data_IF_561208042697
#
_entry.id   IF_561208042697
#
_cell.length_a   1.000
_cell.length_b   1.000
_cell.length_c   1.000
_cell.angle_alpha   90.00
_cell.angle_beta   90.00
_cell.angle_gamma   90.00
#
_symmetry.space_group_name_H-M   'P 1'
#
loop_
_entity.id
_entity.type
_entity.pdbx_description
1 polymer ?
#
# COMPACT_ATOMS: atom_id res chain seq x y z
N UNK A 1 10.89 21.47 37.04
CA UNK A 1 9.85 21.58 36.18
C UNK A 1 9.63 23.42 35.27
N UNK A 2 8.82 23.40 34.37
CA UNK A 2 8.76 24.48 33.19
C UNK A 2 7.26 24.29 32.92
N UNK A 3 6.79 25.66 33.41
CA UNK A 3 5.26 25.86 33.33
C UNK A 3 4.74 26.71 32.23
N UNK A 4 4.32 26.56 30.91
CA UNK A 4 3.80 26.88 29.67
C UNK A 4 2.05 27.70 30.14
N UNK A 5 2.09 29.53 30.74
CA UNK A 5 0.97 29.88 30.78
C UNK A 5 0.45 30.67 29.32
N UNK A 6 -0.80 30.47 28.99
CA UNK A 6 -1.22 31.16 27.78
C UNK A 6 -2.40 32.08 28.06
N UNK A 7 -2.29 33.09 27.43
CA UNK A 7 -2.80 34.49 27.58
C UNK A 7 -3.16 35.31 28.64
N UNK A 8 -4.13 35.52 29.39
CA UNK A 8 -4.65 36.23 31.18
C UNK A 8 -4.48 34.76 31.92
N UNK A 9 -4.12 33.70 31.70
CA UNK A 9 -4.14 32.64 32.92
C UNK A 9 -3.19 33.18 33.88
N UNK A 10 -3.42 33.07 35.09
CA UNK A 10 -2.31 33.39 36.49
C UNK A 10 -1.89 31.83 36.82
N UNK A 11 -2.11 30.79 36.01
CA UNK A 11 -1.10 29.69 36.46
C UNK A 11 -1.04 28.81 35.46
N UNK A 12 0.18 28.06 35.24
CA UNK A 12 0.64 27.22 34.03
C UNK A 12 -0.40 26.52 33.38
N UNK A 13 -1.22 26.15 31.83
CA UNK A 13 -1.83 25.51 31.92
C UNK A 13 -1.26 23.99 31.24
N UNK A 14 0.15 24.19 30.71
CA UNK A 14 0.95 23.17 31.03
C UNK A 14 2.36 23.12 32.03
N UNK A 15 2.66 21.66 32.61
CA UNK A 15 3.82 21.82 33.59
C UNK A 15 4.51 20.87 33.19
N UNK A 16 6.42 20.74 32.74
CA UNK A 16 7.17 19.79 32.25
C UNK A 16 7.94 19.21 33.45
N UNK A 17 8.32 18.44 33.53
CA UNK A 17 9.06 17.61 34.45
C UNK A 17 10.04 16.90 33.54
N UNK A 18 11.64 16.77 33.40
CA UNK A 18 12.11 16.24 32.66
C UNK A 18 13.37 15.27 33.39
N UNK A 19 13.84 14.57 32.59
CA UNK A 19 14.79 12.94 33.27
C UNK A 19 16.44 14.17 33.69
N UNK A 20 17.25 13.21 33.69
CA UNK A 20 18.41 13.77 34.31
C UNK A 20 19.23 14.04 33.03
N UNK A 21 18.61 13.48 31.46
CA UNK A 21 18.82 13.48 30.57
C UNK A 21 18.13 14.54 29.47
N UNK A 22 17.47 15.62 30.54
CA UNK A 22 16.79 16.28 29.75
C UNK A 22 15.63 16.16 28.46
N UNK A 23 15.01 14.81 29.20
CA UNK A 23 14.09 14.51 28.10
C UNK A 23 12.39 14.80 28.95
N UNK A 24 11.91 15.03 28.32
CA UNK A 24 10.50 15.07 28.91
C UNK A 24 10.05 13.90 29.62
N UNK A 25 10.13 13.71 31.13
CA UNK A 25 9.50 12.50 31.42
C UNK A 25 7.89 12.45 31.81
N UNK A 26 7.73 13.84 32.40
CA UNK A 26 6.16 14.34 32.64
C UNK A 26 5.99 15.16 31.77
N UNK A 27 4.68 15.17 31.47
CA UNK A 27 3.49 16.32 31.21
C UNK A 27 2.47 16.53 31.82
N UNK A 28 1.77 17.08 32.50
CA UNK A 28 0.53 17.71 33.24
C UNK A 28 -0.06 18.64 32.27
N UNK A 29 -1.03 18.68 31.84
CA UNK A 29 -2.55 19.21 31.73
C UNK A 29 -3.11 19.87 32.60
N UNK A 30 -3.21 21.26 33.46
CA UNK A 30 -3.97 21.51 34.07
C UNK A 30 -5.71 21.39 34.19
N UNK A 31 -5.85 21.93 32.55
CA UNK A 31 -6.99 22.18 32.40
C UNK A 31 -7.68 20.54 32.09
N UNK A 32 -7.59 19.74 31.74
CA UNK A 32 -8.07 18.64 31.57
C UNK A 32 -7.51 17.67 32.49
N UNK A 33 -6.66 18.15 33.68
CA UNK A 33 -6.31 17.57 34.88
C UNK A 33 -5.62 15.78 34.54
N UNK A 34 -4.54 16.16 33.26
CA UNK A 34 -4.45 14.81 32.47
C UNK A 34 -2.51 14.76 32.90
N UNK A 35 -2.23 13.87 33.03
CA UNK A 35 -1.36 13.72 33.38
C UNK A 35 -0.75 12.61 32.54
N UNK A 36 0.87 13.02 31.42
CA UNK A 36 1.34 11.86 30.49
C UNK A 36 2.74 12.00 31.04
N UNK A 37 2.93 10.44 31.05
CA UNK A 37 4.15 10.30 31.60
C UNK A 37 5.18 9.54 30.52
N UNK A 38 6.88 9.90 30.19
CA UNK A 38 7.18 8.93 29.04
C UNK A 38 8.15 8.49 29.62
N UNK A 39 8.97 7.41 29.35
CA UNK A 39 9.77 6.59 29.70
C UNK A 39 10.78 6.44 28.59
N UNK A 40 12.28 6.23 28.88
CA UNK A 40 13.18 6.04 28.19
C UNK A 40 14.41 5.04 28.07
N UNK A 41 14.75 4.55 27.05
CA UNK A 41 16.05 3.47 27.49
C UNK A 41 17.46 4.22 27.13
N UNK A 42 18.68 3.42 27.48
CA UNK A 42 19.41 3.64 27.67
C UNK A 42 20.50 4.38 26.58
N UNK A 43 19.74 3.76 25.39
CA UNK A 43 19.55 4.85 24.34
C UNK A 43 19.15 5.95 23.93
N UNK A 44 18.41 6.61 24.83
CA UNK A 44 17.30 7.77 24.56
C UNK A 44 16.10 7.74 23.89
N UNK A 45 15.44 6.06 23.37
CA UNK A 45 14.16 6.03 22.50
C UNK A 45 13.74 6.23 23.34
N UNK A 46 12.34 6.70 23.22
CA UNK A 46 10.74 6.55 23.50
C UNK A 46 10.52 4.76 24.12
N UNK A 47 10.41 4.30 25.12
CA UNK A 47 9.78 2.83 25.35
C UNK A 47 8.35 2.60 26.46
N UNK A 48 8.06 3.71 27.11
CA UNK A 48 6.80 3.61 27.49
C UNK A 48 6.09 5.52 27.56
N UNK A 49 4.91 5.43 27.15
CA UNK A 49 4.02 6.57 27.28
C UNK A 49 2.79 6.14 28.39
N UNK A 50 2.33 6.78 28.82
CA UNK A 50 1.39 6.27 30.49
C UNK A 50 0.92 7.88 30.16
N UNK A 51 -0.39 7.32 29.94
CA UNK A 51 -1.75 8.82 29.94
C UNK A 51 -2.92 8.73 31.33
N UNK A 52 -2.68 9.46 32.34
CA UNK A 52 -4.23 9.23 33.25
C UNK A 52 -5.00 10.73 32.94
N UNK A 53 -6.11 10.88 33.66
CA UNK A 53 -6.81 11.73 33.41
C UNK A 53 -7.90 11.42 35.05
N UNK A 54 -7.77 12.84 35.29
CA UNK A 54 -8.54 12.85 36.80
C UNK A 54 -7.55 11.21 37.63
N UNK A 55 -6.53 11.24 37.28
CA UNK A 55 -6.14 10.18 38.09
C UNK A 55 -6.62 8.66 37.63
N UNK A 56 -7.44 8.32 36.71
CA UNK A 56 -7.99 7.79 35.99
C UNK A 56 -6.50 7.20 35.01
N UNK A 57 -6.35 5.45 34.69
CA UNK A 57 -5.62 5.13 33.41
C UNK A 57 -6.27 5.58 32.34
N UNK A 58 -5.94 6.30 30.95
CA UNK A 58 -6.39 6.16 29.76
C UNK A 58 -5.51 5.11 28.65
N UNK A 59 -4.70 5.77 28.52
CA UNK A 59 -3.65 5.04 28.29
C UNK A 59 -2.46 4.28 28.11
N UNK A 60 -1.74 3.53 28.07
CA UNK A 60 -0.37 3.17 27.99
C UNK A 60 0.24 2.39 26.65
N UNK A 61 0.64 3.00 26.39
CA UNK A 61 2.10 2.65 25.33
C UNK A 61 2.84 1.83 25.39
N UNK A 62 3.95 0.96 24.74
CA UNK A 62 5.17 0.13 25.07
C UNK A 62 5.74 -0.30 23.32
N UNK A 63 6.76 -0.08 23.75
CA UNK A 63 8.09 -0.18 22.50
C UNK A 63 8.99 -0.68 22.87
N UNK A 64 9.43 -2.01 22.12
CA UNK A 64 10.54 -2.68 22.39
C UNK A 64 11.50 -2.53 21.30
N UNK A 65 12.19 -2.47 21.41
CA UNK A 65 13.34 -2.86 20.48
C UNK A 65 14.55 -3.96 20.46
N UNK A 66 14.97 -4.49 19.47
CA UNK A 66 15.97 -5.43 19.21
C UNK A 66 17.33 -5.14 19.62
N UNK A 67 18.04 -6.19 19.78
CA UNK A 67 19.15 -5.70 21.03
C UNK A 67 20.16 -5.50 19.96
N UNK A 68 20.73 -6.18 18.78
CA UNK A 68 21.04 -5.79 17.76
C UNK A 68 21.33 -4.95 16.62
N UNK A 69 19.78 -4.50 15.94
CA UNK A 69 19.99 -3.56 15.20
C UNK A 69 18.84 -1.91 15.78
N UNK A 70 18.77 -2.51 17.11
CA UNK A 70 18.01 -1.42 17.48
C UNK A 70 16.45 -1.06 16.97
N UNK A 71 16.15 -2.06 16.08
CA UNK A 71 14.83 -1.98 14.90
C UNK A 71 13.28 -2.29 15.96
N UNK A 72 12.40 -1.61 15.65
CA UNK A 72 11.15 -1.90 16.31
C UNK A 72 10.96 -3.14 16.30
N UNK A 73 11.13 -3.85 17.72
CA UNK A 73 10.72 -5.52 17.95
C UNK A 73 9.28 -5.63 18.45
N UNK A 74 8.80 -5.02 19.08
CA UNK A 74 7.53 -4.71 19.37
C UNK A 74 6.41 -3.90 20.10
N UNK A 75 4.99 -3.53 19.30
CA UNK A 75 4.89 -2.27 19.95
C UNK A 75 3.08 -2.84 20.54
N UNK A 76 3.04 -2.12 22.11
CA UNK A 76 1.92 -3.06 22.63
C UNK A 76 1.06 -1.24 23.33
N UNK A 77 -0.05 -1.42 22.83
CA UNK A 77 -0.91 -0.49 23.91
C UNK A 77 -2.43 -1.09 24.33
N UNK A 78 -2.82 -0.58 25.86
CA UNK A 78 -3.85 -0.34 26.24
C UNK A 78 -4.60 0.78 26.90
N UNK A 79 -5.90 0.93 26.23
CA UNK A 79 -6.87 2.20 26.10
C UNK A 79 -7.88 1.62 27.19
N UNK A 80 -7.81 2.52 28.78
CA UNK A 80 -8.47 2.27 29.65
C UNK A 80 -7.74 1.22 30.33
N UNK A 81 -8.44 1.05 31.42
CA UNK A 81 -7.90 0.12 32.60
C UNK A 81 -8.12 -1.29 33.09
N UNK A 82 -9.82 -1.47 32.17
CA UNK A 82 -9.66 -2.63 32.16
C UNK A 82 -10.15 -3.54 30.60
N UNK A 83 -9.59 -2.76 29.83
CA UNK A 83 -9.47 -3.52 28.05
C UNK A 83 -8.13 -4.03 28.27
N UNK A 84 -8.46 -5.39 27.13
CA UNK A 84 -7.44 -5.94 26.82
C UNK A 84 -6.10 -4.90 26.07
N UNK A 85 -4.70 -5.41 26.05
CA UNK A 85 -3.93 -5.28 25.57
C UNK A 85 -3.78 -5.32 23.65
N UNK A 86 -3.41 -4.15 23.07
CA UNK A 86 -3.20 -4.88 21.71
C UNK A 86 -1.91 -4.73 21.28
N UNK A 87 -1.15 -5.57 20.82
CA UNK A 87 0.32 -5.79 20.27
C UNK A 87 0.15 -6.20 19.00
N UNK A 88 1.83 -5.71 18.67
CA UNK A 88 2.36 -5.88 17.43
C UNK A 88 3.90 -6.21 17.71
N UNK A 89 4.15 -7.24 16.62
CA UNK A 89 5.37 -7.60 16.91
C UNK A 89 5.77 -7.54 15.13
N UNK A 90 7.25 -7.52 15.73
CA UNK A 90 7.86 -7.01 14.18
C UNK A 90 8.95 -7.89 13.83
N UNK A 91 8.99 -8.90 12.80
CA UNK A 91 10.44 -9.32 12.01
C UNK A 91 10.62 -9.07 11.27
N UNK A 92 11.93 -9.24 11.12
CA UNK A 92 12.78 -8.94 9.96
C UNK A 92 14.04 -10.37 9.66
N UNK A 93 14.58 -9.89 8.64
CA UNK A 93 15.32 -10.88 7.59
C UNK A 93 16.39 -10.26 8.17
N UNK A 94 18.03 -11.41 7.61
CA UNK A 94 19.16 -11.00 8.23
C UNK A 94 19.91 -9.62 7.59
N UNK A 95 19.46 -9.46 6.55
CA UNK A 95 19.66 -8.40 5.88
C UNK A 95 18.69 -7.15 6.33
N UNK A 96 18.33 -7.26 7.79
CA UNK A 96 17.21 -6.29 8.44
C UNK A 96 15.99 -5.53 7.62
N UNK A 97 15.44 -6.50 6.63
CA UNK A 97 14.38 -6.43 6.16
C UNK A 97 13.27 -6.58 7.14
N UNK A 98 12.31 -5.71 7.00
CA UNK A 98 11.27 -6.11 7.28
C UNK A 98 9.91 -7.01 7.15
N UNK A 99 9.71 -8.18 7.62
CA UNK A 99 9.37 -9.18 7.11
C UNK A 99 8.19 -9.60 7.47
N UNK A 100 7.96 -9.94 8.54
CA UNK A 100 6.76 -10.11 9.53
C UNK A 100 6.21 -8.95 10.23
N UNK A 101 4.54 -9.21 10.33
CA UNK A 101 3.89 -8.36 11.42
C UNK A 101 3.12 -9.35 12.27
N UNK A 102 2.66 -9.88 13.35
CA UNK A 102 2.40 -10.72 14.27
C UNK A 102 1.08 -9.48 15.54
N UNK A 103 -0.01 -9.78 14.80
CA UNK A 103 -1.32 -9.11 16.15
C UNK A 103 -1.54 -9.52 16.77
N UNK A 104 -2.01 -9.34 18.18
CA UNK A 104 -2.64 -10.13 19.38
C UNK A 104 -3.34 -8.78 20.00
N UNK A 105 -4.66 -9.59 20.99
CA UNK A 105 -5.44 -9.09 21.98
C UNK A 105 -5.18 -9.89 22.89
N UNK A 106 -4.50 -9.54 23.99
CA UNK A 106 -3.63 -10.02 24.87
C UNK A 106 -2.64 -11.04 24.67
N UNK A 107 -3.29 -11.88 24.80
CA UNK A 107 -2.24 -13.21 24.65
C UNK A 107 -3.01 -14.10 23.27
N UNK A 108 -3.73 -13.72 22.84
CA UNK A 108 -4.17 -14.16 21.67
C UNK A 108 -3.93 -12.99 20.44
N UNK A 109 -3.20 -14.35 19.48
CA UNK A 109 -2.35 -13.79 18.38
C UNK A 109 -3.91 -14.09 17.00
N UNK A 110 -4.29 -12.56 17.08
CA UNK A 110 -6.03 -12.27 15.74
C UNK A 110 -4.95 -11.86 14.44
N UNK A 111 -4.29 -12.24 14.29
CA UNK A 111 -3.47 -11.90 12.70
C UNK A 111 -2.08 -12.18 12.73
N UNK A 112 -1.48 -12.54 11.39
CA UNK A 112 -0.22 -12.68 10.64
C UNK A 112 -0.12 -11.99 9.47
N UNK A 113 1.03 -10.88 9.19
CA UNK A 113 1.57 -11.08 7.73
C UNK A 113 2.80 -11.12 7.73
N UNK A 114 3.42 -11.91 6.47
CA UNK A 114 4.57 -12.39 6.15
C UNK A 114 5.07 -12.13 4.72
N UNK A 115 6.17 -11.72 4.68
CA UNK A 115 6.82 -11.37 3.73
C UNK A 115 7.82 -12.28 3.06
N UNK A 116 8.42 -12.79 2.00
CA UNK A 116 9.88 -12.99 1.35
C UNK A 116 10.53 -12.04 0.60
N UNK A 117 11.59 -11.60 0.71
CA UNK A 117 12.08 -10.86 0.14
C UNK A 117 13.68 -11.57 -0.47
N UNK A 118 13.49 -11.52 -2.28
CA UNK A 118 14.91 -11.80 -2.59
C UNK A 118 15.85 -11.28 -2.34
N UNK A 119 17.27 -11.38 -2.72
CA UNK A 119 18.52 -10.72 -2.61
C UNK A 119 18.40 -9.49 -3.66
N UNK A 120 17.05 -9.57 -4.41
CA UNK A 120 17.44 -7.95 -5.45
C UNK A 120 16.10 -7.06 -4.86
N UNK A 121 15.73 -7.44 -3.38
CA UNK A 121 15.10 -6.85 -2.73
C UNK A 121 13.55 -6.42 -3.22
N UNK A 122 13.11 -7.81 -4.62
CA UNK A 122 11.68 -7.77 -4.82
C UNK A 122 10.97 -8.75 -3.55
N UNK A 123 9.70 -8.46 -3.40
CA UNK A 123 8.87 -9.37 -2.65
C UNK A 123 8.74 -10.80 -3.58
N UNK A 124 8.88 -11.56 -3.17
CA UNK A 124 8.69 -13.21 -3.84
C UNK A 124 7.42 -14.03 -3.38
N UNK A 125 7.19 -13.42 -2.21
CA UNK A 125 5.56 -13.91 -1.60
C UNK A 125 5.26 -13.37 -0.71
N UNK A 126 3.98 -13.07 -0.05
CA UNK A 126 3.48 -12.70 0.78
C UNK A 126 2.14 -13.22 1.54
N UNK A 127 2.33 -13.20 3.24
CA UNK A 127 0.79 -13.78 3.35
C UNK A 127 0.11 -12.94 4.47
N UNK A 128 -0.83 -13.54 4.34
CA UNK A 128 -1.88 -12.74 5.53
C UNK A 128 -2.69 -13.46 6.30
N UNK A 129 -2.93 -14.15 7.37
CA UNK A 129 -3.30 -15.03 8.13
C UNK A 129 -4.09 -14.01 9.33
N UNK A 130 -5.53 -14.46 9.25
CA UNK A 130 -6.56 -14.15 10.35
C UNK A 130 -7.78 -15.29 10.71
N UNK A 131 -7.14 -15.33 12.21
CA UNK A 131 -7.82 -16.80 12.50
C UNK A 131 -7.42 -17.89 12.12
N UNK A 132 -7.86 -18.38 11.54
CA UNK A 132 -8.12 -19.52 10.82
C UNK A 132 -8.15 -19.85 8.99
N UNK A 133 -7.99 -18.27 8.57
CA UNK A 133 -8.12 -18.05 7.06
C UNK A 133 -6.04 -17.47 6.68
N UNK A 134 -5.82 -18.31 5.75
CA UNK A 134 -4.80 -17.77 5.22
C UNK A 134 -4.96 -17.19 3.35
N UNK A 135 -4.60 -16.16 3.10
CA UNK A 135 -4.46 -15.97 1.75
C UNK A 135 -2.72 -15.51 1.57
N UNK A 136 -2.75 -15.55 0.48
CA UNK A 136 -1.32 -16.27 0.03
C UNK A 136 -1.27 -15.34 -1.54
N UNK A 137 0.14 -14.80 -1.64
CA UNK A 137 0.49 -14.60 -3.06
C UNK A 137 1.67 -14.58 -2.89
N UNK A 138 1.86 -15.10 -4.42
CA UNK A 138 3.42 -15.75 -5.31
C UNK A 138 3.65 -14.46 -6.27
N UNK A 139 4.79 -14.08 -6.37
CA UNK A 139 5.34 -13.58 -7.49
C UNK A 139 6.46 -13.73 -8.12
N UNK A 140 6.34 -13.51 -9.21
CA UNK A 140 7.61 -14.21 -10.38
C UNK A 140 7.62 -13.55 -11.21
N UNK A 141 9.07 -12.96 -11.30
CA UNK A 141 9.50 -11.91 -12.21
C UNK A 141 10.25 -12.42 -13.51
N UNK A 142 10.03 -11.44 -14.36
CA UNK A 142 10.23 -12.04 -16.07
C UNK A 142 11.91 -12.08 -16.10
N UNK A 143 11.98 -13.34 -16.98
CA UNK A 143 13.65 -13.12 -16.76
C UNK A 143 14.45 -12.00 -17.84
N UNK A 144 15.49 -11.31 -18.11
CA UNK A 144 15.95 -10.89 -18.76
C UNK A 144 16.16 -11.13 -20.25
N UNK A 145 15.78 -9.97 -21.47
CA UNK A 145 16.21 -10.41 -22.53
C UNK A 145 17.92 -10.93 -22.96
N UNK A 146 18.79 -10.37 -21.67
CA UNK A 146 20.22 -11.06 -21.62
C UNK A 146 20.78 -11.86 -20.99
N UNK A 147 21.10 -12.59 -21.71
CA UNK A 147 21.79 -14.02 -21.35
C UNK A 147 20.93 -14.95 -20.10
N UNK A 148 21.42 -15.91 -20.34
CA UNK A 148 20.91 -16.74 -18.67
C UNK A 148 21.28 -16.07 -17.47
N UNK A 149 20.25 -16.41 -16.57
CA UNK A 149 20.51 -15.57 -15.28
C UNK A 149 20.28 -14.05 -15.16
N UNK A 150 19.79 -13.35 -16.17
CA UNK A 150 19.73 -12.02 -16.24
C UNK A 150 18.31 -11.64 -15.61
N UNK A 151 17.61 -11.01 -14.98
CA UNK A 151 16.80 -10.70 -14.36
C UNK A 151 15.87 -9.29 -14.46
N UNK A 152 14.65 -9.38 -14.18
CA UNK A 152 14.21 -8.06 -14.56
C UNK A 152 13.21 -7.95 -12.87
N UNK A 153 12.82 -6.18 -13.03
CA UNK A 153 11.71 -5.68 -12.06
C UNK A 153 10.29 -5.77 -12.60
N UNK A 154 10.15 -6.35 -13.74
CA UNK A 154 8.69 -6.79 -13.81
C UNK A 154 8.10 -7.97 -13.48
N UNK A 155 7.13 -7.94 -13.49
CA UNK A 155 6.45 -9.28 -12.73
C UNK A 155 5.78 -10.12 -13.64
N UNK A 156 6.21 -11.63 -13.81
CA UNK A 156 5.69 -12.75 -15.16
C UNK A 156 4.72 -13.06 -14.90
N UNK A 157 4.37 -13.13 -13.10
CA UNK A 157 3.11 -13.97 -12.47
C UNK A 157 2.56 -13.84 -11.20
N UNK A 158 1.10 -13.51 -10.77
CA UNK A 158 1.01 -13.41 -9.34
C UNK A 158 -0.08 -14.91 -9.22
N UNK A 159 0.39 -15.80 -8.56
CA UNK A 159 -0.50 -16.64 -7.99
C UNK A 159 -0.96 -16.59 -6.32
N UNK A 160 -2.56 -16.60 -6.52
CA UNK A 160 -3.48 -16.59 -5.42
C UNK A 160 -4.22 -17.66 -5.49
N UNK A 161 -4.62 -17.84 -3.95
CA UNK A 161 -6.33 -19.15 -4.43
C UNK A 161 -6.81 -18.39 -5.02
N UNK A 162 -7.47 -18.92 -6.23
CA UNK A 162 -8.58 -19.07 -7.03
C UNK A 162 -8.07 -17.52 -8.17
N UNK A 163 -6.89 -17.24 -7.96
CA UNK A 163 -6.91 -16.36 -8.76
C UNK A 163 -5.05 -16.24 -9.41
N UNK A 164 -4.82 -17.03 -10.94
CA UNK A 164 -3.54 -16.30 -11.05
C UNK A 164 -3.59 -15.74 -12.37
N UNK A 165 -2.72 -14.83 -12.22
CA UNK A 165 -2.39 -13.81 -13.35
C UNK A 165 -1.11 -13.81 -13.69
N UNK A 166 -1.20 -13.34 -15.09
CA UNK A 166 0.75 -13.69 -15.63
C UNK A 166 0.64 -12.20 -16.79
N UNK A 167 1.31 -12.01 -17.06
CA UNK A 167 1.80 -10.86 -18.02
C UNK A 167 3.54 -10.98 -18.68
N UNK A 168 2.66 -10.49 -19.94
CA UNK A 168 3.94 -10.32 -20.83
C UNK A 168 4.66 -8.83 -21.54
N UNK A 169 5.71 -8.63 -21.87
CA UNK A 169 5.84 -7.43 -21.60
C UNK A 169 7.05 -7.25 -23.15
N UNK A 170 6.28 -5.87 -24.44
CA UNK A 170 7.30 -5.81 -25.27
C UNK A 170 8.25 -5.09 -24.78
N UNK A 171 9.34 -4.83 -26.18
CA UNK A 171 10.71 -4.25 -25.65
C UNK A 171 10.61 -3.34 -24.85
N UNK A 172 9.62 -2.23 -24.84
CA UNK A 172 9.76 -1.15 -23.93
C UNK A 172 9.42 -1.38 -22.90
N UNK A 173 9.01 -2.28 -22.32
CA UNK A 173 8.18 -2.57 -20.69
C UNK A 173 6.97 -2.32 -20.63
N UNK A 174 5.97 -2.36 -22.02
CA UNK A 174 4.73 -1.81 -21.47
C UNK A 174 4.41 -3.43 -21.36
N UNK A 175 3.23 -3.69 -20.61
CA UNK A 175 2.06 -5.27 -20.66
C UNK A 175 1.90 -5.28 -22.23
N UNK A 176 2.63 -6.07 -22.83
CA UNK A 176 1.96 -6.57 -23.96
C UNK A 176 0.81 -7.47 -24.20
N UNK A 177 0.58 -8.42 -22.83
CA UNK A 177 -0.64 -8.97 -22.74
C UNK A 177 -0.62 -9.43 -21.11
N UNK A 178 -1.91 -10.05 -20.55
CA UNK A 178 -2.49 -10.19 -19.70
C UNK A 178 -3.36 -11.52 -19.73
N UNK A 179 -2.94 -12.62 -18.64
CA UNK A 179 -4.30 -13.30 -18.34
C UNK A 179 -4.74 -13.34 -16.53
N UNK A 180 -5.94 -13.95 -17.02
CA UNK A 180 -6.95 -13.64 -15.90
C UNK A 180 -7.32 -15.42 -15.74
N UNK A 181 -6.67 -16.37 -14.77
CA UNK A 181 -7.40 -17.32 -14.80
C UNK A 181 -7.35 -18.29 -15.68
N UNK A 182 -6.15 -18.54 -16.74
CA UNK A 182 -6.24 -18.81 -18.27
C UNK A 182 -6.89 -17.55 -19.43
N UNK A 183 -7.94 -16.52 -18.95
CA UNK A 183 -8.58 -15.83 -20.23
C UNK A 183 -7.15 -14.54 -20.47
N UNK A 184 -6.86 -14.70 -21.99
CA UNK A 184 -6.34 -13.93 -22.42
C UNK A 184 -6.49 -12.30 -22.61
N UNK A 185 -5.90 -11.26 -22.31
CA UNK A 185 -6.10 -9.84 -23.25
C UNK A 185 -4.61 -9.35 -23.64
N UNK A 186 -4.43 -9.18 -24.83
CA UNK A 186 -3.34 -8.64 -25.45
C UNK A 186 -3.42 -7.36 -25.41
N UNK A 187 -2.42 -6.73 -25.40
CA UNK A 187 -2.12 -5.05 -25.74
C UNK A 187 -1.71 -4.23 -26.51
N UNK A 188 -1.96 -3.31 -27.57
CA UNK A 188 -0.66 -3.21 -28.68
C UNK A 188 -0.48 -1.21 -28.55
N UNK A 189 0.79 -0.87 -28.16
CA UNK A 189 0.68 0.76 -28.29
C UNK A 189 1.51 1.05 -29.64
N UNK A 190 1.59 2.46 -29.73
CA UNK A 190 1.98 3.62 -30.53
C UNK A 190 3.24 3.53 -30.17
N UNK A 191 4.14 4.42 -31.20
CA UNK A 191 5.39 4.99 -30.51
C UNK A 191 5.40 5.69 -29.33
N UNK A 192 4.57 6.50 -28.48
CA UNK A 192 4.42 7.63 -27.55
C UNK A 192 4.39 6.52 -26.41
N UNK A 193 3.80 5.30 -26.45
CA UNK A 193 3.32 4.22 -25.75
C UNK A 193 1.89 4.67 -25.53
N UNK A 194 0.82 4.86 -26.54
CA UNK A 194 -0.75 5.03 -25.85
C UNK A 194 -0.64 3.88 -26.04
N UNK A 195 -1.69 3.45 -25.31
CA UNK A 195 -2.64 1.87 -25.65
C UNK A 195 -3.37 2.28 -26.95
N UNK A 196 -3.30 1.77 -28.20
CA UNK A 196 -4.03 1.67 -29.14
C UNK A 196 -5.04 0.50 -29.45
N UNK A 197 -4.82 -0.52 -29.22
CA UNK A 197 -5.89 -1.99 -29.47
C UNK A 197 -5.81 -2.56 -27.75
N UNK A 198 -6.70 -3.07 -27.64
CA UNK A 198 -7.32 -4.29 -26.99
C UNK A 198 -7.97 -5.25 -26.98
N UNK A 199 -7.26 -6.78 -27.54
CA UNK A 199 -8.15 -7.53 -27.71
C UNK A 199 -8.34 -8.83 -26.51
N UNK A 200 -9.19 -8.62 -26.01
CA UNK A 200 -9.96 -9.20 -25.02
C UNK A 200 -10.44 -9.92 -24.94
N UNK A 201 -10.16 -11.54 -24.79
CA UNK A 201 -11.09 -12.82 -24.65
C UNK A 201 -11.83 -12.70 -23.52
N UNK A 202 -11.77 -12.60 -22.58
CA UNK A 202 -12.79 -12.79 -21.60
C UNK A 202 -14.22 -11.71 -21.49
N UNK A 203 -14.20 -11.03 -22.70
CA UNK A 203 -15.19 -9.72 -22.62
C UNK A 203 -16.59 -10.23 -23.95
N UNK A 204 -17.19 -11.30 -23.00
CA UNK A 204 -18.43 -11.92 -23.90
C UNK A 204 -19.60 -11.15 -24.20
N UNK A 205 -19.59 -9.73 -24.28
CA UNK A 205 -20.73 -8.93 -24.50
C UNK A 205 -21.17 -9.46 -25.73
N UNK A 206 -20.33 -9.58 -26.60
CA UNK A 206 -20.54 -9.08 -28.58
C UNK A 206 -21.63 -10.93 -28.65
N UNK A 207 -21.91 -11.81 -27.74
CA UNK A 207 -21.82 -13.22 -28.04
C UNK A 207 -20.65 -13.97 -28.71
N UNK A 208 -19.43 -13.30 -28.98
CA UNK A 208 -18.49 -14.33 -29.61
C UNK A 208 -17.10 -14.08 -28.40
N UNK A 209 -16.31 -15.30 -28.56
CA UNK A 209 -15.20 -15.74 -27.47
C UNK A 209 -14.44 -13.94 -27.80
N UNK A 210 -14.87 -12.79 -27.10
CA UNK A 210 -14.07 -12.12 -27.06
C UNK A 210 -14.58 -10.56 -27.79
N UNK A 211 -13.57 -9.76 -27.52
CA UNK A 211 -13.90 -8.20 -27.94
C UNK A 211 -12.45 -7.20 -28.31
N UNK A 212 -12.53 -6.61 -29.41
CA UNK A 212 -11.42 -5.81 -29.78
C UNK A 212 -11.79 -4.86 -29.57
N UNK A 213 -10.91 -3.97 -28.70
CA UNK A 213 -10.86 -2.43 -28.85
C UNK A 213 -9.82 -1.34 -28.98
N UNK A 214 -10.18 -0.40 -29.77
CA UNK A 214 -9.31 0.21 -30.79
C UNK A 214 -9.53 2.20 -29.80
N UNK A 215 -8.61 2.93 -30.11
CA UNK A 215 -8.50 4.27 -28.98
C UNK A 215 -7.32 5.16 -30.26
N UNK A 216 -7.75 6.11 -30.34
CA UNK A 216 -7.17 6.99 -31.43
C UNK A 216 -6.95 8.39 -30.39
N UNK A 217 -6.02 8.95 -30.50
CA UNK A 217 -5.65 9.79 -29.87
C UNK A 217 -5.46 11.22 -30.51
N UNK A 218 -5.33 12.41 -30.19
CA UNK A 218 -4.97 13.68 -30.70
C UNK A 218 -3.44 13.61 -30.16
N UNK A 219 -2.76 14.92 -30.30
CA UNK A 219 -1.16 15.12 -30.14
C UNK A 219 -0.30 15.15 -28.91
N UNK A 220 -1.66 15.98 -28.12
CA UNK A 220 -1.83 16.02 -26.85
C UNK A 220 -1.67 14.86 -25.78
N UNK A 221 -2.11 13.10 -26.31
CA UNK A 221 -2.58 12.24 -25.87
C UNK A 221 -3.92 12.46 -25.35
N UNK A 222 -4.94 13.11 -25.73
CA UNK A 222 -6.65 13.47 -25.32
C UNK A 222 -7.04 11.78 -26.27
N UNK A 223 -7.75 10.94 -25.59
CA UNK A 223 -8.71 10.29 -26.59
C UNK A 223 -9.71 10.83 -27.33
N UNK A 224 -9.49 10.82 -28.74
CA UNK A 224 -10.56 11.14 -29.87
C UNK A 224 -11.72 10.03 -30.37
N UNK A 225 -11.66 9.21 -30.58
CA UNK A 225 -12.38 7.73 -30.64
C UNK A 225 -11.79 6.05 -30.01
N UNK A 226 -13.28 6.07 -29.47
CA UNK A 226 -13.21 4.42 -28.77
C UNK A 226 -13.95 3.65 -29.43
N UNK A 227 -13.38 2.46 -30.24
CA UNK A 227 -14.37 1.65 -30.77
C UNK A 227 -14.30 0.11 -30.44
N UNK A 228 -15.43 -0.32 -30.33
CA UNK A 228 -15.45 -1.73 -30.34
C UNK A 228 -15.71 -2.56 -31.54
N UNK A 229 -15.31 -3.85 -31.78
CA UNK A 229 -15.27 -4.72 -32.63
C UNK A 229 -15.29 -5.87 -31.90
N UNK A 230 -16.16 -6.88 -33.24
CA UNK A 230 -15.83 -8.23 -32.78
C UNK A 230 -14.24 -8.38 -32.64
N UNK A 231 -14.30 -9.96 -31.72
CA UNK A 231 -12.76 -10.46 -31.41
C UNK A 231 -12.06 -10.41 -32.97
N UNK A 232 -10.54 -9.44 -32.63
CA UNK A 232 -9.68 -9.78 -33.87
C UNK A 232 -10.51 -9.11 -35.13
N UNK A 233 -11.76 -8.30 -35.42
CA UNK A 233 -12.43 -7.50 -36.35
C UNK A 233 -11.55 -5.97 -36.01
N UNK A 234 -11.16 -5.37 -36.69
CA UNK A 234 -10.65 -3.98 -36.77
C UNK A 234 -11.21 -2.90 -38.24
N UNK A 235 -11.98 -3.69 -38.72
CA UNK A 235 -12.44 -2.88 -39.94
C UNK A 235 -14.15 -2.45 -39.65
N UNK A 236 -15.03 -3.18 -39.02
CA UNK A 236 -16.62 -2.89 -39.15
C UNK A 236 -16.59 -2.82 -37.46
N UNK A 237 -16.78 -1.92 -36.58
CA UNK A 237 -17.06 -1.51 -35.61
C UNK A 237 -18.45 -1.70 -35.20
N UNK A 238 -18.80 -2.34 -34.01
CA UNK A 238 -20.08 -2.55 -33.47
C UNK A 238 -20.53 -1.03 -32.95
N UNK A 239 -19.42 -0.38 -32.35
CA UNK A 239 -19.88 0.44 -31.40
C UNK A 239 -18.71 1.48 -31.87
N UNK A 240 -19.14 3.31 -31.74
CA UNK A 240 -18.05 4.28 -31.42
C UNK A 240 -18.38 5.23 -30.94
N UNK A 241 -17.49 5.57 -29.97
CA UNK A 241 -17.80 6.25 -29.15
C UNK A 241 -16.65 8.03 -29.60
N UNK A 242 -17.50 8.83 -29.90
CA UNK A 242 -16.11 10.24 -29.85
C UNK A 242 -16.08 11.06 -28.60
N UNK A 243 -15.00 11.70 -28.83
CA UNK A 243 -14.63 12.43 -28.05
C UNK A 243 -14.07 14.07 -28.53
N UNK A 244 -14.68 15.05 -27.72
CA UNK A 244 -14.42 16.35 -28.06
C UNK A 244 -13.99 17.20 -27.12
N UNK A 245 -12.70 18.31 -27.56
CA UNK A 245 -12.45 19.20 -26.60
C UNK A 245 -12.47 20.30 -27.36
N UNK A 246 -13.40 20.89 -26.98
CA UNK A 246 -13.74 22.50 -27.72
C UNK A 246 -13.48 23.85 -26.56
N UNK A 247 -13.07 23.59 -25.11
CA UNK A 247 -12.92 24.86 -24.90
C UNK A 247 -11.75 25.24 -25.26
N UNK A 248 -11.98 26.86 -25.49
CA UNK A 248 -11.15 27.50 -25.65
C UNK A 248 -10.09 27.85 -24.70
N UNK A 249 -10.29 28.27 -23.38
CA UNK A 249 -8.94 28.56 -22.63
C UNK A 249 -8.64 27.06 -21.80
N UNK A 250 -9.28 25.68 -22.25
CA UNK A 250 -8.33 24.70 -21.35
C UNK A 250 -8.38 23.82 -22.88
N UNK A 251 -7.80 23.62 -23.69
CA UNK A 251 -7.84 22.43 -24.87
C UNK A 251 -7.79 21.08 -24.25
N UNK A 252 -7.74 20.55 -22.62
CA UNK A 252 -7.57 19.09 -22.83
C UNK A 252 -9.13 18.96 -21.78
N UNK A 253 -9.85 20.09 -21.90
CA UNK A 253 -11.54 20.00 -20.93
C UNK A 253 -12.22 19.07 -22.11
N UNK A 254 -12.43 17.84 -21.62
CA UNK A 254 -13.56 17.06 -22.38
C UNK A 254 -14.69 17.83 -22.71
N UNK A 255 -15.44 18.23 -23.29
CA UNK A 255 -16.95 19.29 -23.71
C UNK A 255 -17.88 18.48 -24.10
N UNK A 256 -17.67 17.09 -24.77
CA UNK A 256 -18.79 16.55 -25.54
C UNK A 256 -18.28 15.18 -25.99
N UNK A 257 -19.19 14.17 -25.27
CA UNK A 257 -19.07 12.27 -25.82
C UNK A 257 -20.28 12.36 -26.36
N UNK A 258 -19.93 11.70 -27.76
CA UNK A 258 -21.04 11.15 -28.91
C UNK A 258 -20.98 9.59 -29.31
N UNK A 259 -21.53 9.01 -29.29
CA UNK A 259 -21.58 7.27 -29.14
C UNK A 259 -23.35 6.28 -29.35
#
# INVERSE_FOLDING_TARGET
>A
MTGVVYGEETAPRYEYDYNAKGQVARVRDNLLNRTTQSEYDLANRPVRVKTAEAGQHVYTGQVAYDNVYGNLSEFTEKVGENRQEFGTKFGYDDENRPTSLTYSIGATTIGQSTTTIDKLNRTTFSAVKLGSKTFTSEYHFAAGGYGTGSVTNLVASITQPGCNCGYGYDDNGNIASATLNGKWTGYTYDELGQLIQVNDHSDTRSGENGTTWKYTYDLGGNILKKERFAYNDTTNPLETATYTYGDANWRDKLTAVNG
#
